data_IF_417512154143
#
_entry.id   IF_417512154143
#
_cell.length_a   1.000
_cell.length_b   1.000
_cell.length_c   1.000
_cell.angle_alpha   90.00
_cell.angle_beta   90.00
_cell.angle_gamma   90.00
#
_symmetry.space_group_name_H-M   'P 1'
#
loop_
_entity.id
_entity.type
_entity.pdbx_description
1 polymer ?
#
# COMPACT_ATOMS: atom_id res chain seq x y z
N UNK A 1 6.64 -48.64 52.85
CA UNK A 1 6.87 -47.61 52.54
C UNK A 1 5.66 -46.37 53.15
N UNK A 2 6.17 -45.46 54.15
CA UNK A 2 5.51 -44.87 55.21
C UNK A 2 4.52 -43.65 54.18
N UNK A 3 3.37 -43.52 54.44
CA UNK A 3 2.85 -42.80 54.36
C UNK A 3 3.24 -41.04 54.19
N UNK A 4 3.92 -40.75 55.34
CA UNK A 4 4.41 -39.29 55.57
C UNK A 4 5.21 -39.33 54.39
N UNK A 5 6.37 -40.13 53.62
CA UNK A 5 7.01 -39.92 52.53
C UNK A 5 6.41 -39.86 51.36
N UNK A 6 4.83 -40.20 50.85
CA UNK A 6 4.46 -40.16 49.55
C UNK A 6 3.79 -38.43 50.19
N UNK A 7 3.30 -37.73 50.96
CA UNK A 7 2.26 -37.20 51.64
C UNK A 7 3.90 -35.66 51.17
N UNK A 8 4.84 -36.10 51.43
CA UNK A 8 6.09 -34.53 51.05
C UNK A 8 6.62 -34.41 49.67
N UNK A 9 6.29 -36.06 49.06
CA UNK A 9 6.96 -35.88 47.75
C UNK A 9 5.81 -35.09 46.77
N UNK A 10 4.14 -35.48 47.78
CA UNK A 10 3.19 -34.74 46.42
C UNK A 10 3.45 -33.22 46.99
N UNK A 11 3.40 -32.69 47.70
CA UNK A 11 3.84 -31.36 48.31
C UNK A 11 5.18 -30.66 47.38
N UNK A 12 6.22 -31.19 47.31
CA UNK A 12 6.64 -30.76 46.39
C UNK A 12 6.91 -30.83 44.93
N UNK A 13 6.20 -31.83 44.60
CA UNK A 13 5.83 -31.58 43.18
C UNK A 13 4.61 -30.44 42.81
N UNK A 14 3.79 -30.22 43.70
CA UNK A 14 2.83 -29.34 43.59
C UNK A 14 3.26 -28.04 43.73
N UNK A 15 4.09 -27.68 44.56
CA UNK A 15 5.38 -26.27 45.00
C UNK A 15 6.45 -26.12 43.49
N UNK A 16 6.40 -26.83 42.63
CA UNK A 16 7.56 -26.54 41.34
C UNK A 16 6.47 -26.23 40.42
N UNK A 17 5.31 -26.43 40.44
CA UNK A 17 4.37 -26.02 39.25
C UNK A 17 3.77 -24.67 39.70
N UNK A 18 4.10 -24.23 40.13
CA UNK A 18 3.34 -22.71 40.85
C UNK A 18 4.76 -21.83 40.61
N UNK A 19 5.81 -22.09 39.68
CA UNK A 19 6.79 -20.82 39.02
C UNK A 19 5.87 -20.93 37.61
N UNK A 20 4.76 -20.34 37.44
CA UNK A 20 3.96 -19.81 36.66
C UNK A 20 5.17 -18.41 36.19
N UNK A 21 5.01 -17.99 34.46
CA UNK A 21 5.37 -17.21 34.06
C UNK A 21 5.47 -15.72 34.45
N UNK A 22 6.58 -15.94 34.46
CA UNK A 22 6.88 -14.31 34.82
C UNK A 22 6.09 -13.09 33.90
N UNK A 23 5.17 -12.23 34.39
CA UNK A 23 4.84 -11.21 33.73
C UNK A 23 5.76 -10.39 32.41
N UNK A 24 7.03 -11.17 33.07
CA UNK A 24 7.91 -10.38 31.78
C UNK A 24 8.27 -11.00 30.52
N UNK A 25 7.79 -12.55 30.45
CA UNK A 25 7.44 -12.77 29.37
C UNK A 25 6.55 -12.47 28.34
N UNK A 26 5.37 -12.14 29.16
CA UNK A 26 3.90 -11.50 28.10
C UNK A 26 4.43 -10.14 27.94
N UNK A 27 5.28 -9.26 28.62
CA UNK A 27 5.58 -7.63 28.34
C UNK A 27 6.83 -8.22 27.22
N UNK A 28 7.39 -9.15 26.90
CA UNK A 28 8.77 -9.35 26.00
C UNK A 28 7.64 -9.30 24.80
N UNK A 29 6.39 -10.63 24.73
CA UNK A 29 5.55 -10.73 23.61
C UNK A 29 4.66 -9.55 22.98
N UNK A 30 4.88 -8.65 24.03
CA UNK A 30 4.00 -6.92 23.95
C UNK A 30 5.13 -6.47 22.87
N UNK A 31 6.42 -6.45 22.85
CA UNK A 31 7.35 -5.75 22.07
C UNK A 31 7.48 -5.91 20.61
N UNK A 32 7.12 -7.52 20.45
CA UNK A 32 6.86 -8.42 19.30
C UNK A 32 6.47 -7.61 17.95
N UNK A 33 5.47 -6.78 18.27
CA UNK A 33 4.00 -6.36 17.57
C UNK A 33 4.68 -4.76 17.41
N UNK A 34 5.32 -4.17 17.85
CA UNK A 34 5.98 -3.05 17.74
C UNK A 34 7.18 -2.85 17.16
N UNK A 35 7.57 -2.94 15.89
CA UNK A 35 9.10 -3.07 15.61
C UNK A 35 10.05 -1.99 16.63
N UNK A 36 10.87 -2.40 16.72
CA UNK A 36 12.26 -1.66 17.74
C UNK A 36 12.32 -0.37 16.79
N UNK A 37 12.43 0.78 17.19
CA UNK A 37 13.04 1.82 16.90
C UNK A 37 13.74 1.86 16.22
N UNK A 38 15.27 1.09 16.68
CA UNK A 38 16.09 0.80 16.29
C UNK A 38 16.84 -0.35 15.21
N UNK A 39 15.60 -0.17 14.20
CA UNK A 39 15.77 -1.26 13.26
C UNK A 39 15.53 -0.09 12.28
N UNK A 40 15.31 0.99 12.41
CA UNK A 40 15.16 2.16 11.30
C UNK A 40 16.64 2.90 11.09
N UNK A 41 17.61 3.06 12.36
CA UNK A 41 18.45 3.09 12.53
C UNK A 41 19.96 2.47 11.43
N UNK A 42 19.18 1.83 11.15
CA UNK A 42 20.11 0.77 10.36
C UNK A 42 19.59 0.99 8.80
N UNK A 43 20.26 1.31 8.01
CA UNK A 43 20.38 1.67 6.14
C UNK A 43 19.46 -0.01 5.70
N UNK A 44 19.81 -0.90 6.18
CA UNK A 44 19.68 -2.43 5.22
C UNK A 44 17.97 -2.83 6.04
N UNK A 45 18.06 -2.45 7.56
CA UNK A 45 16.95 -2.75 8.57
C UNK A 45 15.66 -1.85 7.52
N UNK A 46 15.51 -0.34 7.54
CA UNK A 46 14.71 0.37 6.83
C UNK A 46 14.28 -0.27 5.70
N UNK A 47 15.45 -0.80 4.65
CA UNK A 47 15.36 -0.89 3.70
C UNK A 47 14.28 -2.32 3.49
N UNK A 48 14.47 -2.93 4.41
CA UNK A 48 13.78 -4.51 4.53
C UNK A 48 12.28 -3.99 4.39
N UNK A 49 12.31 -3.02 5.67
CA UNK A 49 10.59 -2.33 5.88
C UNK A 49 9.94 -1.80 4.57
N UNK A 50 10.92 -1.50 3.85
CA UNK A 50 10.27 -0.64 2.78
C UNK A 50 10.11 -1.79 1.16
N UNK A 51 11.19 -2.87 1.50
CA UNK A 51 10.64 -4.04 0.28
C UNK A 51 9.53 -4.82 0.87
N UNK A 52 9.33 -4.90 2.10
CA UNK A 52 7.69 -5.17 2.40
C UNK A 52 6.82 -4.76 2.26
N UNK A 53 6.96 -3.29 1.88
CA UNK A 53 5.74 -2.44 0.99
C UNK A 53 6.21 -2.43 -0.64
N UNK A 54 6.95 -2.81 -0.70
CA UNK A 54 6.70 -3.54 -1.98
C UNK A 54 6.03 -4.69 -2.38
N UNK A 55 6.28 -6.22 -2.02
CA UNK A 55 5.88 -6.60 -1.37
C UNK A 55 4.11 -6.96 -1.70
N UNK A 56 3.79 -6.07 -0.65
CA UNK A 56 2.40 -5.73 -0.71
C UNK A 56 1.61 -5.21 -1.45
N UNK A 57 2.77 -3.93 -1.90
CA UNK A 57 1.94 -3.12 -3.05
C UNK A 57 1.93 -3.49 -5.23
N UNK A 58 3.05 -4.73 -4.80
CA UNK A 58 2.96 -5.45 -6.69
C UNK A 58 2.32 -6.42 -6.64
N UNK A 59 2.29 -6.61 -7.82
CA UNK A 59 1.99 -8.18 -7.55
C UNK A 59 3.01 -9.23 -7.64
N UNK A 60 3.34 -10.36 -6.91
CA UNK A 60 3.75 -11.56 -6.81
C UNK A 60 4.00 -12.30 -7.85
N UNK A 61 5.19 -12.19 -9.20
CA UNK A 61 4.57 -12.97 -10.47
C UNK A 61 5.27 -14.71 -10.58
N UNK A 62 5.26 -14.75 -9.10
CA UNK A 62 5.93 -16.53 -8.75
C UNK A 62 4.90 -17.23 -7.91
N UNK A 63 3.23 -16.24 -7.99
CA UNK A 63 2.07 -17.23 -7.90
C UNK A 63 1.15 -17.20 -8.27
N UNK A 64 0.82 -18.11 -8.96
CA UNK A 64 -0.58 -18.73 -9.47
C UNK A 64 -1.72 -17.30 -9.04
N UNK A 65 -2.07 -16.85 -9.85
CA UNK A 65 -2.97 -15.95 -8.94
C UNK A 65 -2.76 -14.85 -8.19
N UNK A 66 -1.49 -14.14 -7.76
CA UNK A 66 -1.19 -13.27 -7.72
C UNK A 66 -1.37 -11.97 -7.91
N UNK A 67 -1.47 -12.02 -9.16
CA UNK A 67 -1.99 -11.01 -10.30
C UNK A 67 -3.59 -10.25 -9.58
N UNK A 68 -4.16 -11.70 -9.02
CA UNK A 68 -5.64 -11.02 -8.65
C UNK A 68 -5.89 -10.05 -7.22
N UNK A 69 -4.94 -10.34 -6.08
CA UNK A 69 -5.43 -10.39 -5.33
C UNK A 69 -4.92 -8.44 -4.68
N UNK A 70 -3.41 -8.54 -5.17
CA UNK A 70 -2.33 -7.49 -4.71
C UNK A 70 -2.95 -6.39 -5.43
N UNK A 71 -2.73 -5.99 -6.30
CA UNK A 71 -2.96 -4.47 -7.03
C UNK A 71 -4.01 -4.03 -7.61
N UNK A 72 -5.31 -5.03 -8.24
CA UNK A 72 -6.65 -4.41 -9.04
C UNK A 72 -7.61 -4.93 -7.89
N UNK A 73 -7.55 -5.66 -7.16
CA UNK A 73 -8.65 -6.18 -5.83
C UNK A 73 -9.41 -7.01 -7.12
N UNK A 74 -9.50 -7.31 -8.46
CA UNK A 74 -10.24 -8.31 -9.06
C UNK A 74 -9.42 -9.33 -10.04
N UNK A 75 -10.50 -10.28 -10.36
CA UNK A 75 -9.55 -11.36 -10.73
C UNK A 75 -8.44 -10.98 -12.58
N UNK A 76 -7.21 -11.48 -12.12
CA UNK A 76 -6.82 -10.73 -13.44
C UNK A 76 -7.45 -10.92 -14.79
N UNK A 77 -7.91 -11.37 -15.35
CA UNK A 77 -8.86 -11.24 -16.34
C UNK A 77 -10.22 -10.34 -16.39
N UNK A 78 -10.42 -10.24 -15.37
CA UNK A 78 -12.41 -9.23 -15.04
C UNK A 78 -11.63 -8.02 -15.93
N UNK A 79 -11.08 -7.23 -15.17
CA UNK A 79 -11.26 -5.40 -16.07
C UNK A 79 -10.35 -6.06 -17.43
N UNK A 80 -9.79 -6.46 -18.38
CA UNK A 80 -9.84 -6.71 -19.68
C UNK A 80 -11.05 -7.33 -19.88
N UNK A 81 -12.45 -7.83 -19.83
CA UNK A 81 -13.06 -8.71 -19.90
C UNK A 81 -14.16 -7.63 -19.83
N UNK A 82 -14.21 -6.48 -18.65
CA UNK A 82 -14.87 -5.66 -18.87
C UNK A 82 -14.79 -4.06 -19.49
N UNK A 83 -14.19 -3.93 -20.97
CA UNK A 83 -13.81 -3.75 -21.82
C UNK A 83 -13.84 -4.60 -23.25
N UNK A 84 -14.18 -3.59 -24.09
CA UNK A 84 -14.00 -4.12 -25.94
C UNK A 84 -12.16 -4.65 -26.02
N UNK A 85 -11.56 -4.91 -25.50
CA UNK A 85 -10.54 -5.18 -25.21
C UNK A 85 -10.42 -6.26 -25.54
N UNK A 86 -11.23 -7.47 -25.25
CA UNK A 86 -10.92 -8.63 -24.41
C UNK A 86 -12.75 -9.04 -24.47
N UNK A 87 -13.09 -9.96 -25.10
CA UNK A 87 -14.46 -10.87 -25.15
C UNK A 87 -13.70 -12.33 -24.83
N UNK A 88 -13.85 -12.59 -23.79
CA UNK A 88 -13.51 -13.81 -23.18
C UNK A 88 -14.53 -15.28 -23.10
N UNK A 89 -14.02 -16.60 -23.36
CA UNK A 89 -14.76 -17.40 -23.79
C UNK A 89 -15.66 -18.23 -22.97
N UNK A 90 -15.72 -17.44 -21.50
CA UNK A 90 -16.32 -17.76 -20.63
C UNK A 90 -17.80 -17.21 -20.33
N UNK A 91 -18.84 -17.77 -20.46
CA UNK A 91 -20.03 -16.60 -19.75
C UNK A 91 -19.77 -16.27 -17.88
N UNK A 92 -18.79 -15.66 -18.04
CA UNK A 92 -18.12 -15.21 -16.52
C UNK A 92 -19.37 -13.60 -16.29
N UNK A 93 -19.53 -12.96 -15.53
CA UNK A 93 -20.01 -12.06 -15.12
C UNK A 93 -19.29 -10.95 -15.35
N UNK A 94 -18.23 -10.54 -16.02
CA UNK A 94 -17.38 -9.39 -16.81
C UNK A 94 -17.99 -9.19 -18.26
N UNK A 95 -18.66 -10.07 -18.67
CA UNK A 95 -19.41 -10.10 -19.91
C UNK A 95 -20.83 -9.21 -19.34
N UNK A 96 -21.10 -9.87 -18.73
CA UNK A 96 -22.73 -9.17 -18.55
C UNK A 96 -22.30 -7.34 -18.15
N UNK A 97 -21.47 -6.89 -17.89
CA UNK A 97 -21.19 -5.30 -17.32
C UNK A 97 -20.83 -4.55 -18.65
N UNK A 98 -20.21 -5.42 -20.10
CA UNK A 98 -20.57 -4.26 -21.77
C UNK A 98 -21.74 -5.20 -21.98
N UNK A 99 -21.95 -5.75 -21.91
CA UNK A 99 -23.80 -6.11 -22.16
C UNK A 99 -25.26 -5.40 -21.54
N UNK A 100 -25.45 -4.03 -22.45
CA UNK A 100 -26.31 -3.32 -22.06
C UNK A 100 -27.56 -4.44 -21.46
N UNK A 101 -27.85 -5.42 -21.80
CA UNK A 101 -28.75 -5.73 -21.80
C UNK A 101 -28.96 -7.43 -20.21
N UNK A 102 -27.94 -7.52 -20.11
CA UNK A 102 -27.06 -8.31 -18.99
C UNK A 102 -27.73 -7.83 -17.73
N UNK A 103 -28.75 -8.27 -16.43
CA UNK A 103 -29.03 -7.35 -15.50
C UNK A 103 -27.67 -7.76 -14.17
N UNK A 104 -27.48 -6.78 -14.14
CA UNK A 104 -26.23 -6.80 -13.05
C UNK A 104 -26.68 -7.24 -11.70
N UNK A 105 -26.80 -8.29 -11.53
CA UNK A 105 -27.22 -8.95 -10.21
C UNK A 105 -25.68 -9.14 -9.19
N UNK A 106 -26.00 -9.10 -8.23
CA UNK A 106 -25.04 -9.52 -6.93
C UNK A 106 -24.36 -10.98 -7.39
N UNK A 107 -25.25 -11.78 -7.81
CA UNK A 107 -24.48 -13.28 -7.65
C UNK A 107 -23.95 -13.44 -9.37
N UNK A 108 -23.94 -12.41 -10.25
CA UNK A 108 -23.17 -12.54 -11.50
C UNK A 108 -21.55 -12.05 -11.56
N UNK A 109 -21.19 -11.74 -10.14
CA UNK A 109 -20.01 -11.63 -10.05
C UNK A 109 -18.94 -10.47 -10.27
N UNK A 110 -19.39 -9.39 -10.95
CA UNK A 110 -18.73 -7.83 -11.16
C UNK A 110 -19.01 -7.49 -9.67
N UNK A 111 -18.21 -7.09 -9.26
CA UNK A 111 -17.75 -6.10 -7.78
C UNK A 111 -16.60 -5.31 -7.53
N UNK A 112 -16.99 -4.00 -7.32
CA UNK A 112 -15.83 -3.38 -7.07
C UNK A 112 -14.99 -3.44 -5.83
N UNK A 113 -13.63 -3.08 -6.57
CA UNK A 113 -12.89 -4.11 -5.17
C UNK A 113 -13.57 -3.30 -3.78
N UNK A 114 -13.62 -4.84 -3.00
CA UNK A 114 -13.55 -4.40 -1.56
C UNK A 114 -12.43 -4.13 -0.91
N UNK A 115 -12.05 -2.96 -0.78
CA UNK A 115 -10.83 -2.61 0.03
C UNK A 115 -10.49 -2.24 1.53
N UNK A 116 -12.08 -2.28 1.60
CA UNK A 116 -13.04 -2.73 3.08
C UNK A 116 -12.89 -3.58 4.19
N UNK A 117 -13.30 -4.42 3.41
CA UNK A 117 -13.93 -5.15 3.93
C UNK A 117 -13.22 -6.64 4.12
N UNK A 118 -11.98 -6.95 3.53
CA UNK A 118 -10.95 -8.19 3.53
C UNK A 118 -10.26 -8.31 4.26
N UNK A 119 -11.04 -8.79 5.62
CA UNK A 119 -10.65 -9.64 7.06
C UNK A 119 -9.28 -10.59 6.90
N UNK A 120 -9.72 -11.63 5.95
CA UNK A 120 -8.54 -13.07 5.57
C UNK A 120 -7.20 -12.37 5.22
N UNK A 121 -7.31 -11.11 4.18
CA UNK A 121 -5.80 -11.38 3.60
C UNK A 121 -5.44 -9.70 3.91
N UNK A 122 -4.92 -9.56 5.53
CA UNK A 122 -4.00 -8.26 5.73
C UNK A 122 -3.62 -7.67 4.15
N UNK A 123 -2.89 -8.32 3.39
CA UNK A 123 -2.33 -7.81 2.34
C UNK A 123 -3.09 -7.40 1.30
N UNK A 124 -4.24 -7.68 1.10
CA UNK A 124 -5.26 -7.45 -0.07
C UNK A 124 -6.04 -6.09 0.96
N UNK A 125 -5.97 -5.90 2.33
CA UNK A 125 -6.65 -4.33 2.34
C UNK A 125 -5.79 -3.47 2.71
N UNK A 126 -6.12 -2.17 1.24
CA UNK A 126 -5.41 -1.18 1.00
C UNK A 126 -4.86 -0.09 2.35
N UNK A 127 -5.82 -0.39 3.49
CA UNK A 127 -5.94 0.66 4.68
C UNK A 127 -4.77 0.22 5.30
N UNK A 128 -4.39 -1.34 5.48
CA UNK A 128 -3.44 -2.13 6.58
C UNK A 128 -2.39 -1.33 5.84
N UNK A 129 -2.26 -2.11 4.27
CA UNK A 129 -1.30 -1.00 3.21
C UNK A 129 -0.60 0.57 3.78
N UNK A 130 -2.00 2.03 4.04
CA UNK A 130 -1.54 2.82 4.15
C UNK A 130 -0.81 3.12 5.65
N UNK A 131 -1.53 2.81 6.65
CA UNK A 131 -0.85 2.20 7.33
C UNK A 131 0.61 1.96 8.00
N UNK A 132 1.05 1.26 7.43
CA UNK A 132 2.19 0.12 7.26
C UNK A 132 3.29 0.90 6.51
N UNK A 133 3.21 2.20 5.97
CA UNK A 133 3.45 2.71 4.98
C UNK A 133 3.98 4.04 5.75
N UNK A 134 2.97 4.29 6.15
CA UNK A 134 2.80 5.64 7.26
C UNK A 134 3.70 5.29 8.41
N UNK A 135 3.80 3.94 9.23
CA UNK A 135 4.54 3.77 10.09
C UNK A 135 6.11 3.56 9.85
N UNK A 136 6.09 3.54 8.51
CA UNK A 136 7.36 3.13 8.29
C UNK A 136 8.13 4.44 7.78
N UNK A 137 7.68 5.00 7.26
CA UNK A 137 7.81 6.19 7.32
C UNK A 137 7.99 7.24 8.63
N UNK A 138 7.34 6.99 9.72
CA UNK A 138 7.26 7.38 10.54
C UNK A 138 8.95 7.43 11.61
N UNK A 139 9.12 6.10 11.29
CA UNK A 139 10.70 5.30 11.89
C UNK A 139 11.43 5.79 10.83
N UNK A 140 11.84 6.16 9.97
CA UNK A 140 12.62 6.74 8.97
C UNK A 140 12.95 7.86 9.37
N UNK A 141 11.77 8.43 9.18
CA UNK A 141 12.13 10.25 9.71
C UNK A 141 12.40 10.53 11.66
N UNK A 142 12.56 9.48 12.49
CA UNK A 142 12.79 9.96 13.44
C UNK A 142 14.19 8.75 13.83
N UNK A 143 14.76 8.05 12.45
CA UNK A 143 16.25 7.66 12.50
C UNK A 143 17.07 8.32 12.69
N UNK A 144 18.33 8.11 13.00
CA UNK A 144 20.13 8.51 12.87
C UNK A 144 20.35 8.43 11.83
N UNK A 145 19.44 7.43 10.75
CA UNK A 145 20.08 7.89 9.06
C UNK A 145 20.61 9.22 8.35
N UNK A 146 21.21 8.87 7.22
CA UNK A 146 21.73 10.18 6.77
C UNK A 146 19.92 10.90 6.06
N UNK A 147 20.67 12.15 5.70
CA UNK A 147 19.05 12.68 4.75
C UNK A 147 19.01 12.02 3.73
N UNK A 148 20.11 11.73 3.00
CA UNK A 148 20.12 10.91 1.58
C UNK A 148 19.22 9.69 1.71
N UNK A 149 19.89 9.20 2.60
CA UNK A 149 19.14 7.82 2.83
C UNK A 149 17.62 7.75 3.35
N UNK A 150 17.58 8.54 4.15
CA UNK A 150 16.08 8.98 4.29
C UNK A 150 15.26 9.57 2.88
N UNK A 151 15.60 10.30 2.29
CA UNK A 151 15.06 10.35 1.30
C UNK A 151 15.02 9.30 -0.08
N UNK A 152 15.70 8.76 -0.16
CA UNK A 152 15.92 7.24 -0.69
C UNK A 152 14.74 6.59 -0.64
N UNK A 153 15.15 6.01 0.91
CA UNK A 153 13.78 5.47 1.33
C UNK A 153 12.51 5.84 1.45
N UNK A 154 12.26 7.20 2.27
CA UNK A 154 10.69 8.20 2.10
C UNK A 154 10.20 7.95 0.91
N UNK A 155 11.26 8.27 -0.18
CA UNK A 155 10.56 8.81 -1.64
C UNK A 155 9.88 7.56 -2.17
N UNK A 156 10.37 6.27 -1.84
CA UNK A 156 9.59 4.83 -2.11
C UNK A 156 8.55 4.90 -1.04
N UNK A 157 8.34 5.16 -0.28
CA UNK A 157 7.18 5.21 0.57
C UNK A 157 5.81 6.17 0.02
N UNK A 158 6.34 7.54 0.00
CA UNK A 158 5.46 8.36 -0.80
C UNK A 158 4.69 7.66 -1.92
N UNK A 159 5.86 7.32 -3.16
CA UNK A 159 4.66 7.01 -4.32
C UNK A 159 3.92 5.42 -3.92
N UNK A 160 4.33 4.51 -3.26
CA UNK A 160 3.10 3.55 -2.76
C UNK A 160 2.38 3.62 -2.17
N UNK A 161 2.19 5.30 -1.19
CA UNK A 161 0.54 6.01 -0.63
C UNK A 161 0.43 6.38 -1.47
N UNK A 162 0.87 6.86 -2.72
CA UNK A 162 0.08 7.43 -3.53
C UNK A 162 -0.51 6.64 -4.34
N UNK A 163 0.08 5.75 -4.72
CA UNK A 163 -0.39 4.46 -5.41
C UNK A 163 -1.62 4.12 -4.95
N UNK A 164 -1.67 3.91 -3.87
CA UNK A 164 -2.94 2.98 -3.04
C UNK A 164 -3.96 3.78 -2.82
N UNK A 165 -3.81 5.24 -2.13
CA UNK A 165 -4.79 6.53 -2.81
C UNK A 165 -5.31 6.32 -4.20
N UNK A 166 -4.47 6.24 -5.41
CA UNK A 166 -5.17 6.41 -6.69
C UNK A 166 -6.09 4.87 -7.04
N UNK A 167 -5.82 3.68 -6.11
CA UNK A 167 -6.67 2.52 -6.56
C UNK A 167 -8.01 3.20 -5.55
N UNK A 168 -7.94 3.89 -4.42
CA UNK A 168 -9.15 3.98 -3.82
C UNK A 168 -9.32 5.27 -4.55
N UNK A 169 -9.13 6.22 -5.22
CA UNK A 169 -10.05 7.00 -5.80
C UNK A 169 -10.78 6.70 -7.19
N UNK A 170 -9.90 5.82 -8.12
CA UNK A 170 -10.29 5.22 -8.90
C UNK A 170 -11.54 4.33 -8.82
N UNK A 171 -12.22 3.86 -7.33
CA UNK A 171 -13.12 2.81 -7.81
C UNK A 171 -14.11 4.13 -6.85
N UNK A 172 -13.98 4.54 -5.40
CA UNK A 172 -14.89 5.15 -4.59
C UNK A 172 -14.32 6.76 -4.83
N UNK A 173 -14.49 7.20 -5.50
CA UNK A 173 -14.06 8.52 -5.80
C UNK A 173 -13.32 9.38 -4.67
N UNK A 174 -13.80 10.38 -3.66
CA UNK A 174 -13.28 10.57 -2.39
C UNK A 174 -13.13 9.39 -1.74
N UNK A 175 -12.20 9.38 -0.67
CA UNK A 175 -11.71 8.90 0.94
C UNK A 175 -11.36 9.64 1.87
N UNK A 176 -11.50 9.02 2.92
CA UNK A 176 -10.51 9.53 3.95
C UNK A 176 -9.24 9.61 3.64
N UNK A 177 -8.57 10.77 4.30
CA UNK A 177 -7.24 10.61 4.00
C UNK A 177 -6.67 10.69 5.05
N UNK A 178 -5.26 9.67 5.40
CA UNK A 178 -4.69 9.26 6.76
C UNK A 178 -3.10 9.20 6.54
N UNK A 179 -2.47 10.47 7.33
CA UNK A 179 -1.28 10.58 6.88
C UNK A 179 -0.40 10.34 7.89
N UNK A 180 -1.23 9.77 8.82
CA UNK A 180 -0.20 9.34 10.31
C UNK A 180 -0.70 7.72 10.97
N UNK A 181 0.22 7.54 11.71
CA UNK A 181 -0.75 6.40 12.55
C UNK A 181 -1.79 6.89 13.46
N UNK A 182 -2.85 6.07 13.22
CA UNK A 182 -3.67 6.31 13.62
C UNK A 182 -3.83 5.29 15.09
N UNK A 183 -4.34 5.30 16.25
CA UNK A 183 -4.23 4.60 17.64
C UNK A 183 -5.66 4.32 17.27
N UNK A 184 -5.89 2.47 17.93
CA UNK A 184 -7.05 1.97 18.30
C UNK A 184 -8.00 3.13 19.21
N UNK A 185 -9.08 3.73 18.43
CA UNK A 185 -9.87 4.45 19.47
C UNK A 185 -11.25 4.33 18.60
N UNK A 186 -11.89 3.58 19.06
CA UNK A 186 -13.12 3.14 18.76
C UNK A 186 -13.87 4.34 18.41
N UNK A 187 -14.05 5.37 18.74
CA UNK A 187 -15.00 6.82 18.01
C UNK A 187 -14.28 7.41 17.36
N UNK A 188 -12.77 7.44 17.06
CA UNK A 188 -12.19 8.25 15.79
C UNK A 188 -12.88 7.95 14.46
N UNK A 189 -13.70 8.57 14.09
CA UNK A 189 -13.78 8.38 12.61
C UNK A 189 -13.36 9.58 11.83
N UNK A 190 -12.44 9.08 10.86
CA UNK A 190 -11.77 9.93 9.78
C UNK A 190 -12.74 10.18 8.70
N UNK A 191 -13.04 11.98 8.59
CA UNK A 191 -14.22 12.25 7.19
C UNK A 191 -13.78 11.98 6.19
N UNK A 192 -14.70 11.26 5.23
CA UNK A 192 -14.61 11.13 3.97
C UNK A 192 -13.94 12.79 3.09
N UNK A 193 -12.89 12.80 2.53
CA UNK A 193 -12.48 13.74 1.34
C UNK A 193 -13.25 13.66 0.44
N UNK A 194 -13.10 14.78 -0.26
CA UNK A 194 -13.58 14.89 -1.94
C UNK A 194 -12.65 14.07 -2.62
N UNK A 195 -13.09 13.71 -3.84
CA UNK A 195 -12.47 13.40 -4.74
C UNK A 195 -11.40 14.33 -5.52
N UNK A 196 -11.20 15.36 -5.42
CA UNK A 196 -10.43 16.66 -5.78
C UNK A 196 -9.47 16.50 -4.04
N UNK A 197 -9.81 16.99 -3.31
CA UNK A 197 -8.61 16.82 -2.54
C UNK A 197 -7.66 15.33 -2.20
N UNK A 198 -8.12 14.04 -2.70
CA UNK A 198 -7.66 13.32 -2.77
C UNK A 198 -6.37 13.17 -3.96
N UNK A 199 -7.21 13.85 -5.08
CA UNK A 199 -6.53 14.03 -6.46
C UNK A 199 -5.09 14.51 -5.76
N UNK A 200 -5.47 16.13 -4.98
CA UNK A 200 -4.27 16.83 -4.46
C UNK A 200 -3.34 16.13 -4.13
N UNK A 201 -3.62 15.78 -2.99
CA UNK A 201 -2.69 14.63 -2.18
C UNK A 201 -2.52 13.81 -2.59
N UNK A 202 -2.74 12.93 -3.57
CA UNK A 202 -1.95 11.80 -4.71
C UNK A 202 -0.71 12.22 -5.07
N UNK A 203 -1.26 13.72 -5.86
CA UNK A 203 -0.07 14.71 -6.97
C UNK A 203 1.40 14.90 -5.85
N UNK A 204 0.70 15.22 -4.45
CA UNK A 204 1.32 16.07 -4.03
C UNK A 204 2.84 15.08 -3.21
N UNK A 205 2.20 13.69 -2.96
CA UNK A 205 3.05 12.24 -2.46
C UNK A 205 4.02 12.42 -3.72
N UNK A 206 3.45 12.26 -5.19
CA UNK A 206 4.38 11.63 -6.21
C UNK A 206 5.27 13.27 -6.64
N UNK A 207 5.21 14.49 -6.27
CA UNK A 207 6.26 15.47 -6.56
C UNK A 207 7.09 15.02 -5.40
N UNK A 208 6.85 14.90 -4.08
CA UNK A 208 7.63 14.91 -2.89
C UNK A 208 8.54 13.26 -2.80
N UNK A 209 7.83 12.55 -3.50
CA UNK A 209 8.77 11.13 -3.79
C UNK A 209 9.56 11.33 -4.96
N UNK A 210 8.85 11.88 -6.36
CA UNK A 210 10.22 12.24 -7.79
C UNK A 210 11.06 13.23 -6.86
N UNK A 211 11.10 14.42 -6.03
CA UNK A 211 12.09 15.29 -5.73
C UNK A 211 13.32 14.35 -4.50
N UNK A 212 12.53 13.90 -3.72
CA UNK A 212 13.29 12.71 -2.64
C UNK A 212 14.46 11.95 -3.60
N UNK A 213 13.54 11.51 -4.22
CA UNK A 213 14.41 10.40 -5.38
C UNK A 213 15.43 11.00 -6.14
N UNK A 214 15.32 11.90 -7.38
CA UNK A 214 16.01 12.61 -7.31
C UNK A 214 17.26 13.25 -6.99
N UNK A 215 17.18 14.24 -6.00
CA UNK A 215 17.95 14.43 -4.71
C UNK A 215 19.02 13.21 -4.45
N UNK A 216 18.82 11.75 -4.38
CA UNK A 216 18.92 11.13 -3.29
C UNK A 216 19.73 9.67 -4.58
N UNK A 217 19.22 9.77 -5.50
CA UNK A 217 20.19 8.97 -6.65
C UNK A 217 20.27 9.67 -7.93
N UNK A 218 21.83 9.30 -7.98
CA UNK A 218 22.43 9.66 -9.44
C UNK A 218 21.41 9.59 -10.34
N UNK A 219 21.44 10.83 -11.33
CA UNK A 219 20.79 10.42 -12.31
C UNK A 219 19.14 10.26 -12.06
N UNK A 220 18.86 10.21 -11.23
CA UNK A 220 17.28 9.56 -11.07
C UNK A 220 17.36 7.79 -10.83
N UNK A 221 18.33 6.96 -10.89
CA UNK A 221 18.42 6.08 -10.99
C UNK A 221 19.43 5.16 -9.76
N UNK A 222 19.02 3.99 -10.24
CA UNK A 222 19.36 3.25 -8.95
C UNK A 222 20.71 2.46 -9.55
N UNK A 223 21.50 2.11 -8.38
CA UNK A 223 22.39 1.32 -9.10
C UNK A 223 22.12 -0.34 -9.28
N UNK A 224 23.02 -1.36 -9.87
CA UNK A 224 22.70 -2.80 -10.54
C UNK A 224 22.14 -3.52 -9.03
N UNK A 225 22.41 -3.55 -8.14
CA UNK A 225 21.82 -4.22 -7.30
C UNK A 225 20.21 -3.65 -6.78
N UNK A 226 20.16 -2.06 -6.84
CA UNK A 226 18.44 -1.60 -6.45
C UNK A 226 17.68 -1.79 -8.15
N UNK A 227 18.08 -2.12 -8.73
CA UNK A 227 17.48 -1.49 -10.21
C UNK A 227 15.98 -2.11 -10.78
N UNK A 228 15.22 -1.93 -10.84
CA UNK A 228 13.89 -2.05 -10.61
C UNK A 228 13.04 -1.48 -9.55
N UNK A 229 13.71 -0.58 -8.70
CA UNK A 229 13.02 -0.10 -7.79
C UNK A 229 12.64 1.27 -8.13
N UNK A 230 11.44 1.60 -7.34
CA UNK A 230 11.00 3.05 -7.94
C UNK A 230 12.14 4.38 -7.92
N UNK A 231 11.29 5.17 -9.29
CA UNK A 231 12.41 6.01 -9.15
C UNK A 231 11.65 7.78 -9.56
N UNK A 232 12.50 8.69 -9.41
CA UNK A 232 11.63 9.83 -9.75
C UNK A 232 10.81 10.06 -11.08
N UNK A 233 11.44 9.27 -12.46
CA UNK A 233 10.54 9.00 -13.20
C UNK A 233 9.47 8.21 -13.22
N UNK A 234 9.82 7.24 -12.39
CA UNK A 234 8.14 6.83 -11.87
C UNK A 234 7.32 6.93 -11.18
N UNK A 235 7.59 7.93 -10.54
CA UNK A 235 6.61 8.78 -9.27
C UNK A 235 5.76 9.89 -10.89
N UNK A 236 7.07 10.58 -11.44
CA UNK A 236 6.54 11.44 -12.83
C UNK A 236 5.29 10.86 -13.88
N UNK A 237 5.47 9.65 -14.34
CA UNK A 237 4.98 8.85 -14.89
C UNK A 237 3.40 8.38 -14.23
N UNK A 238 3.63 8.07 -12.76
CA UNK A 238 2.17 8.11 -12.45
C UNK A 238 1.51 8.99 -11.99
N UNK A 239 1.73 9.74 -12.09
CA UNK A 239 1.48 11.44 -11.69
C UNK A 239 0.66 12.08 -12.83
N UNK A 240 0.95 11.39 -13.80
CA UNK A 240 0.80 12.14 -15.63
C UNK A 240 -0.91 11.06 -15.50
N UNK A 241 -0.43 9.77 -15.11
CA UNK A 241 -2.11 9.10 -15.11
C UNK A 241 -2.99 9.41 -14.43
N UNK A 242 -2.57 9.75 -12.82
CA UNK A 242 -3.87 10.07 -11.73
C UNK A 242 -4.23 11.60 -12.70
N UNK A 243 -3.53 12.27 -12.96
CA UNK A 243 -3.72 13.72 -13.97
C UNK A 243 -4.76 13.41 -15.43
N UNK A 244 -4.30 12.48 -16.21
CA UNK A 244 -4.99 12.09 -17.39
C UNK A 244 -6.90 11.31 -16.49
N UNK A 245 -6.55 10.55 -15.60
CA UNK A 245 -7.89 9.87 -14.74
C UNK A 245 -8.63 11.36 -14.47
N UNK A 246 -8.15 12.75 -13.64
CA UNK A 246 -8.52 13.41 -13.32
C UNK A 246 -9.27 14.48 -14.16
N UNK A 247 -8.75 14.13 -15.35
CA UNK A 247 -9.56 15.01 -16.97
C UNK A 247 -10.23 14.17 -16.62
N UNK A 248 -10.53 13.08 -17.29
CA UNK A 248 -11.73 11.90 -18.04
C UNK A 248 -12.75 12.25 -17.69
N UNK A 249 -13.78 12.17 -18.55
CA UNK A 249 -15.29 12.49 -18.23
C UNK A 249 -15.62 11.71 -16.86
N UNK A 250 -14.97 10.87 -16.03
CA UNK A 250 -15.73 10.12 -15.16
C UNK A 250 -15.35 11.52 -14.02
N UNK A 251 -14.56 12.21 -13.89
CA UNK A 251 -14.30 13.23 -12.95
C UNK A 251 -14.49 14.49 -13.30
N UNK A 252 -14.70 14.58 -14.55
CA UNK A 252 -14.72 15.80 -15.28
C UNK A 252 -15.95 15.70 -16.66
N UNK A 253 -16.95 15.94 -15.44
CA UNK A 253 -18.66 15.53 -16.80
C UNK A 253 -18.44 17.57 -16.80
N UNK A 254 -18.04 18.84 -16.68
CA UNK A 254 -18.21 19.60 -16.94
C UNK A 254 -16.84 20.28 -18.15
N UNK A 255 -15.94 19.18 -18.36
CA UNK A 255 -15.16 19.14 -19.74
C UNK A 255 -14.21 20.42 -19.65
N UNK A 256 -13.41 20.52 -18.32
CA UNK A 256 -12.84 21.59 -18.11
C UNK A 256 -11.39 21.19 -19.06
N UNK A 257 -11.11 22.18 -19.93
CA UNK A 257 -10.14 21.57 -20.55
C UNK A 257 -8.70 22.06 -19.55
N UNK A 258 -8.70 23.12 -18.77
CA UNK A 258 -7.54 23.22 -18.36
C UNK A 258 -7.13 22.20 -17.53
N UNK A 259 -7.31 21.56 -17.32
CA UNK A 259 -7.31 19.50 -16.46
C UNK A 259 -6.84 18.82 -17.56
N UNK A 260 -7.23 18.81 -18.77
CA UNK A 260 -6.77 18.39 -19.84
C UNK A 260 -5.10 18.70 -20.47
N UNK A 261 -4.99 20.20 -20.61
CA UNK A 261 -3.85 20.87 -20.50
C UNK A 261 -2.63 20.64 -19.39
N UNK A 262 -3.10 20.14 -18.05
CA UNK A 262 -2.23 20.12 -16.96
C UNK A 262 -1.79 18.84 -17.00
N UNK A 263 -2.60 17.41 -17.51
CA UNK A 263 -2.02 16.27 -17.54
C UNK A 263 -1.32 16.27 -18.94
N UNK A 264 -1.56 16.83 -19.66
CA UNK A 264 -0.47 17.23 -20.74
C UNK A 264 0.96 17.93 -20.40
N UNK A 265 0.88 19.05 -20.19
CA UNK A 265 1.93 19.30 -19.38
C UNK A 265 2.79 18.64 -19.02
N UNK A 266 2.40 18.20 -17.58
CA UNK A 266 3.05 17.12 -16.81
C UNK A 266 3.37 15.84 -17.63
N UNK A 267 2.60 15.46 -18.67
CA UNK A 267 4.19 14.22 -18.93
C UNK A 267 4.69 15.10 -20.09
N UNK A 268 4.84 15.60 -20.65
CA UNK A 268 5.51 16.42 -21.78
C UNK A 268 6.48 16.75 -21.07
N UNK A 269 6.72 16.90 -19.48
CA UNK A 269 7.61 17.89 -18.94
C UNK A 269 8.20 16.76 -17.99
N UNK A 270 7.93 15.59 -18.17
CA UNK A 270 8.12 14.25 -17.28
C UNK A 270 9.03 13.36 -18.40
N UNK A 271 9.43 13.72 -19.58
CA UNK A 271 10.03 12.80 -20.83
C UNK A 271 11.35 12.98 -20.14
N UNK A 272 12.07 14.40 -20.46
CA UNK A 272 13.66 13.95 -20.18
C UNK A 272 13.99 13.53 -18.65
N UNK A 273 12.96 13.49 -17.51
CA UNK A 273 13.47 12.64 -16.27
C UNK A 273 13.58 11.32 -16.49
N UNK A 274 11.90 11.13 -17.68
CA UNK A 274 12.18 9.74 -17.45
C UNK A 274 13.03 9.10 -18.31
N UNK A 275 13.30 9.56 -19.54
CA UNK A 275 14.78 9.38 -20.16
C UNK A 275 16.33 8.88 -19.65
N UNK A 276 16.43 9.84 -18.46
CA UNK A 276 17.54 10.10 -17.48
C UNK A 276 17.89 8.91 -16.56
N UNK A 277 16.16 7.92 -16.59
CA UNK A 277 15.89 7.02 -14.79
C UNK A 277 16.03 5.46 -15.67
N UNK A 278 16.23 5.79 -17.47
CA UNK A 278 16.94 4.35 -17.63
C UNK A 278 15.55 4.08 -18.31
#
# INVERSE_FOLDING_TARGET
MNTKIKLLGLGLVASLTLVSCSDSFLEEKQNYEKFTPEIYNDFQGAQLRVNSIYGQCLPNPNSAGAWNNNCTGLASDMQSKATEEYTGISNDAATSFVDPRAELSSSTGFKVPDYFQNEQKHLANVWGRIRNINETMEGINGSTLSQADKDKLVGQCLFFRAWCYYQLVKWYGGVPIITEVQEPDPGSFTQRSSAKDCIEFIVKDLDDAADKLAAATTNGGWDSDNWGRVTSGTALALKGRVLVLWASPMFNRSNDQTRWQNAYEQIKNSIPVLNACG
#
